data_IF_561846736342
#
_entry.id   IF_561846736342
#
_cell.length_a   1.000
_cell.length_b   1.000
_cell.length_c   1.000
_cell.angle_alpha   90.00
_cell.angle_beta   90.00
_cell.angle_gamma   90.00
#
_symmetry.space_group_name_H-M   'P 1'
#
loop_
_entity.id
_entity.type
_entity.pdbx_description
1 polymer ?
#
# COMPACT_ATOMS: atom_id res chain seq x y z
N UNK A 1 4.75 22.77 9.96
CA UNK A 1 3.54 22.38 9.64
C UNK A 1 4.47 20.86 8.57
N UNK A 2 5.26 21.72 7.24
CA UNK A 2 5.51 21.24 6.42
C UNK A 2 7.00 20.28 6.62
N UNK A 3 7.80 20.39 7.45
CA UNK A 3 8.96 19.94 8.26
C UNK A 3 8.31 18.27 8.65
N UNK A 4 7.34 18.32 9.31
CA UNK A 4 6.74 16.94 9.83
C UNK A 4 5.83 16.33 8.53
N UNK A 5 5.84 16.87 7.63
CA UNK A 5 4.99 16.49 6.23
C UNK A 5 5.72 14.77 5.94
N UNK A 6 4.88 13.84 6.05
CA UNK A 6 5.81 12.35 5.33
C UNK A 6 6.41 12.89 4.46
N UNK A 7 5.88 13.13 3.53
CA UNK A 7 5.95 13.34 1.98
C UNK A 7 7.02 14.58 1.62
N UNK A 8 8.15 14.91 2.22
CA UNK A 8 8.56 16.58 2.61
C UNK A 8 10.30 16.03 2.55
N UNK A 9 11.06 16.10 2.15
CA UNK A 9 12.92 16.19 2.48
C UNK A 9 13.09 17.68 3.44
N UNK A 10 13.80 17.14 4.16
CA UNK A 10 14.03 18.04 5.00
C UNK A 10 15.75 18.11 5.60
N UNK A 11 16.00 19.49 4.74
CA UNK A 11 17.36 19.61 4.33
C UNK A 11 17.84 21.47 5.43
N UNK A 12 19.36 21.55 5.92
CA UNK A 12 19.53 22.26 6.67
C UNK A 12 20.23 23.44 5.89
N UNK A 13 20.02 24.26 5.40
CA UNK A 13 20.26 25.61 4.68
C UNK A 13 20.86 27.12 6.07
N UNK A 14 21.93 26.92 6.01
CA UNK A 14 22.32 27.71 7.48
C UNK A 14 21.97 27.05 8.73
N UNK A 15 21.15 28.05 9.23
CA UNK A 15 20.71 27.85 10.57
C UNK A 15 18.91 27.18 10.75
N UNK A 16 18.75 27.31 9.53
CA UNK A 16 17.35 26.72 9.08
C UNK A 16 16.95 25.29 8.69
N UNK A 17 15.70 25.49 8.86
CA UNK A 17 15.46 23.88 8.29
C UNK A 17 14.47 24.36 7.14
N UNK A 18 14.93 23.66 6.30
CA UNK A 18 13.83 23.97 4.76
C UNK A 18 13.69 22.26 5.01
N UNK A 19 11.85 22.47 4.36
CA UNK A 19 10.96 21.13 4.04
C UNK A 19 10.39 21.51 2.38
N UNK A 20 11.06 20.59 1.38
CA UNK A 20 10.61 20.40 0.34
C UNK A 20 9.93 19.46 0.39
N UNK A 21 9.17 19.39 -1.12
CA UNK A 21 7.86 18.04 -1.46
C UNK A 21 8.65 17.15 -1.93
N UNK A 22 8.68 16.15 -2.07
CA UNK A 22 9.12 15.00 -2.44
C UNK A 22 8.43 15.28 -4.42
N UNK A 23 7.74 15.61 -4.87
CA UNK A 23 7.19 16.31 -6.27
C UNK A 23 8.25 17.04 -6.40
N UNK A 24 8.50 18.17 -5.88
CA UNK A 24 9.57 19.31 -6.14
C UNK A 24 10.78 18.48 -6.22
N UNK A 25 11.18 17.84 -4.68
CA UNK A 25 12.65 17.52 -4.89
C UNK A 25 13.28 16.06 -5.76
N UNK A 26 12.47 15.47 -6.24
CA UNK A 26 12.45 14.63 -7.21
C UNK A 26 11.45 14.32 -8.52
N UNK A 27 11.51 15.75 -8.80
CA UNK A 27 10.62 16.28 -10.31
C UNK A 27 10.94 15.27 -11.58
N UNK A 28 12.25 14.95 -11.73
CA UNK A 28 12.60 14.42 -12.52
C UNK A 28 13.05 13.19 -13.01
N UNK A 29 13.25 12.05 -11.72
CA UNK A 29 13.05 10.77 -10.99
C UNK A 29 11.86 10.52 -11.58
N UNK A 30 10.59 11.26 -10.86
CA UNK A 30 9.62 10.92 -10.75
C UNK A 30 8.93 11.13 -12.18
N UNK A 31 9.34 11.71 -13.25
CA UNK A 31 8.98 12.22 -14.57
C UNK A 31 9.26 11.11 -15.21
N UNK A 32 10.76 10.63 -15.07
CA UNK A 32 11.15 9.47 -15.82
C UNK A 32 10.30 8.06 -15.59
N UNK A 33 10.14 8.06 -14.43
CA UNK A 33 9.53 6.59 -13.68
C UNK A 33 8.33 6.48 -14.52
N UNK A 34 7.09 7.94 -14.35
CA UNK A 34 6.35 7.69 -14.87
C UNK A 34 5.82 7.80 -16.42
N UNK A 35 7.17 8.22 -17.32
CA UNK A 35 7.10 8.31 -18.59
C UNK A 35 7.60 6.49 -19.00
N UNK A 36 8.30 6.04 -18.59
CA UNK A 36 8.52 4.59 -18.46
C UNK A 36 7.55 3.59 -18.09
N UNK A 37 6.54 4.16 -17.10
CA UNK A 37 5.13 3.61 -17.06
C UNK A 37 4.13 3.33 -18.02
N UNK A 38 3.99 4.51 -18.74
CA UNK A 38 3.74 5.30 -19.95
C UNK A 38 3.66 4.41 -20.92
N UNK A 39 4.91 4.34 -21.55
CA UNK A 39 5.27 3.56 -22.30
C UNK A 39 5.04 1.86 -22.25
N UNK A 40 5.46 1.56 -20.84
CA UNK A 40 4.61 -0.18 -20.75
C UNK A 40 3.69 -0.01 -21.01
N UNK A 41 2.55 0.77 -20.11
CA UNK A 41 1.53 0.79 -20.73
C UNK A 41 0.95 0.33 -22.43
N UNK A 42 1.58 0.88 -23.20
CA UNK A 42 1.47 1.06 -24.19
C UNK A 42 1.60 0.06 -25.60
N UNK A 43 2.93 -0.77 -24.50
CA UNK A 43 3.18 -2.33 -25.18
C UNK A 43 2.51 -3.66 -24.45
N UNK A 44 1.42 -3.06 -23.38
CA UNK A 44 1.15 -4.50 -22.95
C UNK A 44 -0.42 -4.57 -23.21
N UNK A 45 -1.08 -5.72 -23.42
CA UNK A 45 -2.48 -6.42 -24.43
C UNK A 45 -3.59 -6.80 -23.04
N UNK A 46 -2.66 -5.85 -21.80
CA UNK A 46 -4.20 -6.24 -20.85
C UNK A 46 -4.46 -4.55 -20.64
N UNK A 47 -5.82 -4.64 -20.45
CA UNK A 47 -6.42 -3.23 -20.85
C UNK A 47 -6.50 -2.86 -19.08
N UNK A 48 -6.70 -3.30 -18.49
CA UNK A 48 -7.26 -3.35 -16.91
C UNK A 48 -5.42 -3.26 -16.49
N UNK A 49 -4.28 -3.31 -16.75
CA UNK A 49 -3.21 -3.29 -16.12
C UNK A 49 -2.57 -2.44 -17.08
N UNK A 50 -3.11 -1.62 -18.17
CA UNK A 50 -2.90 -0.41 -18.98
C UNK A 50 -3.22 0.54 -18.10
N UNK A 51 -4.29 0.56 -17.77
CA UNK A 51 -4.95 1.52 -16.82
C UNK A 51 -4.66 1.74 -15.53
N UNK A 52 -4.08 0.55 -14.78
CA UNK A 52 -3.13 0.68 -13.76
C UNK A 52 -1.88 1.55 -13.74
N UNK A 53 -0.76 1.04 -14.75
CA UNK A 53 0.10 1.92 -15.11
C UNK A 53 -0.28 3.22 -15.64
N UNK A 54 -0.99 3.57 -16.31
CA UNK A 54 -1.50 4.82 -16.85
C UNK A 54 -2.02 5.73 -15.06
N UNK A 55 -2.34 5.10 -14.24
CA UNK A 55 -3.00 5.90 -13.27
C UNK A 55 -1.48 5.96 -11.90
N UNK A 56 -0.83 4.89 -11.97
CA UNK A 56 0.40 5.00 -11.02
C UNK A 56 1.24 6.12 -11.87
N UNK A 57 1.25 6.40 -13.24
CA UNK A 57 2.13 7.17 -13.83
C UNK A 57 1.71 8.50 -13.86
N UNK A 58 0.54 9.42 -13.14
CA UNK A 58 -0.25 10.02 -12.86
C UNK A 58 0.15 10.54 -11.15
N UNK A 59 -0.06 9.25 -10.63
CA UNK A 59 0.08 9.47 -8.88
C UNK A 59 1.69 10.03 -9.46
N UNK A 60 2.81 9.55 -9.67
CA UNK A 60 3.95 9.65 -9.38
C UNK A 60 4.22 11.29 -9.91
N UNK A 61 3.41 11.71 -11.05
CA UNK A 61 3.65 13.49 -11.41
C UNK A 61 3.35 14.15 -10.32
N UNK A 62 2.25 13.69 -9.36
CA UNK A 62 1.70 14.55 -8.42
C UNK A 62 1.72 14.11 -6.85
N UNK A 63 1.44 15.30 -6.19
CA UNK A 63 1.41 15.14 -4.42
C UNK A 63 0.18 14.98 -4.28
N UNK A 64 -1.13 14.91 -5.41
CA UNK A 64 -2.23 13.86 -4.39
C UNK A 64 -2.31 12.59 -4.25
N UNK A 65 -2.24 12.47 -2.86
CA UNK A 65 -2.72 10.64 -2.46
C UNK A 65 -3.75 10.06 -3.18
N UNK A 66 -4.48 10.94 -3.61
CA UNK A 66 -5.85 10.36 -4.29
C UNK A 66 -5.71 9.19 -5.51
N UNK A 67 -4.78 10.13 -6.30
CA UNK A 67 -4.27 9.17 -7.63
C UNK A 67 -3.68 7.85 -7.10
N UNK A 68 -2.87 8.20 -5.82
CA UNK A 68 -2.08 6.76 -5.41
C UNK A 68 -3.06 5.97 -5.12
N UNK A 69 -3.97 6.44 -4.01
CA UNK A 69 -5.32 5.40 -3.78
C UNK A 69 -6.31 4.67 -4.95
N UNK A 70 -6.13 5.95 -6.04
CA UNK A 70 -7.01 4.82 -7.01
C UNK A 70 -6.23 3.76 -7.72
N UNK A 71 -4.56 4.36 -8.02
CA UNK A 71 -3.55 3.38 -8.55
C UNK A 71 -3.88 1.91 -8.06
N UNK A 72 -4.03 1.78 -6.52
CA UNK A 72 -3.87 1.14 -5.67
C UNK A 72 -5.01 0.10 -6.08
N UNK A 73 -6.24 1.05 -6.08
CA UNK A 73 -7.60 0.03 -6.48
C UNK A 73 -7.93 -0.76 -7.37
N UNK A 74 -6.96 -0.44 -8.48
CA UNK A 74 -7.11 -0.51 -9.25
C UNK A 74 -6.32 -1.52 -9.65
N UNK A 75 -5.08 -1.69 -8.95
CA UNK A 75 -3.95 -2.81 -9.03
C UNK A 75 -4.98 -3.96 -8.13
N UNK A 76 -5.60 -3.90 -7.07
CA UNK A 76 -6.73 -4.70 -6.63
C UNK A 76 -7.72 -5.38 -7.12
N UNK A 77 -7.96 -5.30 -8.70
CA UNK A 77 -8.65 -5.70 -9.69
C UNK A 77 -8.20 -6.67 -10.46
N UNK A 78 -7.32 -6.29 -10.59
CA UNK A 78 -6.26 -6.72 -11.67
C UNK A 78 -6.65 -8.51 -12.13
N UNK A 79 -6.98 -8.82 -12.80
CA UNK A 79 -7.04 -9.99 -13.14
C UNK A 79 -6.18 -10.96 -14.73
N UNK A 80 -5.55 -12.00 -14.76
CA UNK A 80 -4.71 -12.63 -15.73
C UNK A 80 -3.88 -11.57 -16.48
N UNK A 81 -2.79 -10.70 -15.23
CA UNK A 81 -1.69 -10.31 -15.57
C UNK A 81 -0.58 -11.33 -15.76
N UNK A 82 0.29 -11.14 -17.06
CA UNK A 82 1.44 -11.79 -16.78
C UNK A 82 2.30 -11.09 -15.41
N UNK A 83 2.47 -10.11 -15.22
CA UNK A 83 3.80 -9.39 -14.54
C UNK A 83 2.91 -8.60 -13.20
N UNK A 84 2.88 -8.78 -12.04
CA UNK A 84 2.95 -8.44 -10.88
C UNK A 84 3.98 -6.85 -10.92
N UNK A 85 3.01 -5.65 -10.72
CA UNK A 85 3.92 -4.20 -10.30
C UNK A 85 3.34 -3.14 -9.44
N UNK A 86 4.20 -3.26 -8.46
CA UNK A 86 3.61 -2.00 -7.30
C UNK A 86 5.01 -0.97 -7.55
N UNK A 87 4.55 0.21 -7.17
CA UNK A 87 4.86 1.31 -6.57
C UNK A 87 4.27 2.31 -5.72
N UNK A 88 4.56 1.85 -4.31
CA UNK A 88 4.11 2.50 -3.29
C UNK A 88 4.75 3.06 -2.60
N UNK A 89 4.12 4.49 -2.22
CA UNK A 89 4.69 5.14 -1.10
C UNK A 89 4.21 4.68 0.32
N UNK A 90 5.03 3.92 0.96
CA UNK A 90 5.28 3.09 2.32
C UNK A 90 5.46 4.35 3.67
N UNK A 91 4.92 3.74 4.80
CA UNK A 91 5.21 4.35 5.50
C UNK A 91 4.88 3.29 7.20
N UNK A 92 6.15 3.03 7.26
CA UNK A 92 6.26 2.12 8.82
C UNK A 92 7.05 2.96 9.63
N UNK A 93 7.26 2.85 10.76
CA UNK A 93 8.32 2.80 12.18
C UNK A 93 9.84 2.41 11.47
N UNK A 94 10.61 3.19 11.84
CA UNK A 94 11.86 3.38 11.72
C UNK A 94 12.76 3.36 13.20
N UNK A 95 14.01 2.94 12.96
CA UNK A 95 14.39 2.67 14.20
C UNK A 95 14.82 4.81 14.40
N UNK A 96 14.90 5.73 13.90
CA UNK A 96 14.88 6.64 13.95
C UNK A 96 13.76 7.24 14.85
N UNK A 97 12.85 6.66 14.36
CA UNK A 97 11.52 7.26 14.72
C UNK A 97 11.24 6.49 16.12
N UNK A 98 11.28 5.25 16.68
CA UNK A 98 11.42 4.56 17.35
C UNK A 98 12.40 5.18 18.28
N UNK A 99 13.67 5.14 18.19
CA UNK A 99 14.59 5.65 19.12
C UNK A 99 13.96 7.58 19.76
N UNK A 100 13.51 8.37 18.95
CA UNK A 100 12.67 9.73 19.43
C UNK A 100 11.77 9.17 20.19
N UNK A 101 10.86 8.25 20.18
CA UNK A 101 10.02 7.81 21.09
C UNK A 101 10.03 7.18 22.20
N UNK A 102 11.40 6.16 22.26
CA UNK A 102 11.92 6.02 23.44
C UNK A 102 12.89 7.03 24.58
N UNK A 103 13.33 7.78 23.80
CA UNK A 103 14.20 9.22 24.21
C UNK A 103 12.83 9.94 25.07
N UNK A 104 13.39 9.95 26.97
CA UNK A 104 11.73 10.29 27.60
C UNK A 104 12.09 11.61 27.72
N UNK A 105 13.52 12.74 27.02
CA UNK A 105 13.15 14.00 27.11
C UNK A 105 12.47 14.69 25.67
N UNK A 106 12.79 13.64 24.34
CA UNK A 106 12.45 14.27 23.31
C UNK A 106 10.77 13.92 23.31
N UNK A 107 10.41 12.90 23.87
CA UNK A 107 9.01 12.17 24.11
C UNK A 107 8.62 13.68 24.91
N UNK A 108 8.44 13.98 26.29
CA UNK A 108 7.71 14.46 26.73
C UNK A 108 8.63 16.29 25.81
N UNK A 109 8.82 16.59 25.02
CA UNK A 109 8.89 18.24 24.45
C UNK A 109 7.76 17.59 22.91
N UNK A 110 7.48 16.44 22.66
CA UNK A 110 6.77 16.21 21.39
C UNK A 110 4.87 16.14 22.22
N UNK A 111 4.85 15.66 22.94
CA UNK A 111 3.56 15.35 23.73
C UNK A 111 3.23 16.79 24.42
N UNK A 112 4.20 17.81 25.14
CA UNK A 112 4.03 19.04 25.20
C UNK A 112 3.82 19.86 24.26
N UNK A 113 4.49 19.87 23.03
CA UNK A 113 3.83 20.43 21.67
C UNK A 113 2.74 20.14 20.69
N UNK A 114 1.93 18.49 21.35
CA UNK A 114 1.06 17.77 20.63
C UNK A 114 2.14 17.14 18.94
N UNK A 115 2.83 17.33 19.03
CA UNK A 115 3.29 16.40 18.48
C UNK A 115 3.75 15.21 17.97
N UNK A 116 2.90 14.17 16.98
CA UNK A 116 3.73 12.88 17.12
C UNK A 116 4.31 12.64 16.12
N UNK A 117 5.27 11.83 16.51
CA UNK A 117 6.36 11.40 15.42
C UNK A 117 6.04 10.61 14.58
N UNK A 118 6.33 10.71 13.56
CA UNK A 118 5.95 9.69 11.78
C UNK A 118 7.03 9.54 11.15
N UNK A 119 6.95 8.16 10.32
CA UNK A 119 8.47 8.18 9.57
C UNK A 119 8.18 9.11 8.63
N UNK A 120 9.21 9.17 8.26
CA UNK A 120 9.12 9.75 6.28
C UNK A 120 8.29 8.60 5.68
N UNK A 121 7.64 8.67 4.40
CA UNK A 121 7.15 8.21 3.44
C UNK A 121 8.86 7.45 2.71
N UNK A 122 8.72 6.76 2.29
CA UNK A 122 9.84 6.29 1.22
C UNK A 122 9.14 5.60 0.39
N UNK A 123 9.58 5.46 -1.37
CA UNK A 123 9.03 4.39 -2.55
C UNK A 123 9.71 3.22 -2.50
N UNK A 124 8.97 2.74 -2.50
CA UNK A 124 9.22 1.05 -2.51
C UNK A 124 8.69 0.47 -3.57
N UNK A 125 9.11 -0.21 -4.76
CA UNK A 125 8.95 -0.83 -6.00
C UNK A 125 9.13 -1.99 -6.06
N UNK A 126 8.49 -3.11 -6.52
CA UNK A 126 8.09 -4.37 -6.70
C UNK A 126 7.98 -4.68 -8.34
N UNK A 127 8.75 -5.11 -8.92
CA UNK A 127 7.94 -6.28 -9.87
C UNK A 127 8.67 -7.83 -10.13
N UNK A 128 7.13 -8.59 -9.99
CA UNK A 128 7.05 -9.59 -9.94
C UNK A 128 6.72 -10.76 -11.53
N UNK A 129 7.04 -11.73 -11.51
CA UNK A 129 6.43 -12.43 -12.73
C UNK A 129 5.42 -14.09 -11.93
N UNK A 130 4.14 -13.52 -12.37
CA UNK A 130 2.97 -14.51 -11.97
C UNK A 130 3.92 -15.69 -12.15
N UNK A 131 3.03 -16.47 -10.67
CA UNK A 131 3.80 -18.01 -10.80
C UNK A 131 1.95 -18.44 -10.31
N UNK A 132 1.43 -19.22 -11.70
CA UNK A 132 0.53 -19.31 -11.85
C UNK A 132 -0.09 -20.38 -11.58
N UNK A 133 0.59 -21.29 -10.92
CA UNK A 133 0.50 -22.82 -10.25
C UNK A 133 -0.11 -22.36 -8.66
N UNK A 134 0.77 -21.09 -7.89
CA UNK A 134 1.21 -20.74 -6.75
C UNK A 134 -0.47 -20.00 -6.53
N UNK A 135 -0.93 -19.06 -7.96
CA UNK A 135 -1.61 -18.01 -7.72
C UNK A 135 -3.41 -19.13 -7.64
N UNK A 136 -2.96 -20.29 -8.68
CA UNK A 136 -4.34 -20.93 -8.52
C UNK A 136 -4.69 -21.80 -7.24
N UNK A 137 -3.40 -22.33 -6.86
CA UNK A 137 -3.32 -22.82 -5.47
C UNK A 137 -3.94 -22.00 -4.59
N UNK A 138 -3.63 -20.90 -3.95
CA UNK A 138 -4.14 -20.06 -3.43
C UNK A 138 -5.59 -19.61 -3.65
N UNK A 139 -6.06 -19.57 -4.91
CA UNK A 139 -7.45 -19.65 -5.28
C UNK A 139 -8.09 -20.83 -4.86
N UNK A 140 -7.60 -21.82 -4.64
CA UNK A 140 -8.06 -23.60 -4.18
C UNK A 140 -8.41 -23.01 -2.77
N UNK A 141 -7.62 -22.66 -1.97
CA UNK A 141 -7.46 -22.44 -0.65
C UNK A 141 -8.83 -21.69 -0.36
N UNK A 142 -8.68 -20.28 -0.64
CA UNK A 142 -10.19 -19.54 -0.47
C UNK A 142 -11.32 -20.02 -1.24
N UNK A 143 -11.19 -20.86 -1.82
CA UNK A 143 -12.67 -21.65 -2.52
C UNK A 143 -13.10 -22.56 -1.22
N UNK A 144 -11.96 -23.05 -0.20
CA UNK A 144 -12.46 -23.50 1.16
C UNK A 144 -12.61 -22.94 2.13
N UNK A 145 -12.46 -21.30 1.97
CA UNK A 145 -12.47 -21.23 3.21
C UNK A 145 -14.25 -20.67 3.98
N UNK A 146 -15.31 -20.41 3.11
CA UNK A 146 -16.11 -21.02 3.28
C UNK A 146 -16.66 -22.53 4.31
N UNK A 147 -16.07 -23.33 3.95
CA UNK A 147 -16.06 -24.85 4.46
C UNK A 147 -15.23 -24.64 5.90
N UNK A 148 -14.33 -24.15 5.55
CA UNK A 148 -13.67 -23.87 7.32
C UNK A 148 -14.12 -23.28 8.11
N UNK A 149 -14.58 -21.87 8.10
CA UNK A 149 -15.34 -21.02 8.56
C UNK A 149 -16.63 -22.03 9.39
N UNK A 150 -17.54 -22.70 8.25
CA UNK A 150 -18.49 -23.19 8.52
C UNK A 150 -18.26 -24.37 9.75
N UNK A 151 -17.05 -24.86 9.85
CA UNK A 151 -17.00 -25.54 10.33
C UNK A 151 -15.78 -25.41 12.02
N UNK A 152 -15.98 -23.96 12.07
CA UNK A 152 -15.24 -23.14 12.91
C UNK A 152 -16.26 -23.64 14.43
N UNK A 153 -15.61 -23.81 15.44
CA UNK A 153 -16.36 -23.81 17.07
C UNK A 153 -17.18 -22.69 17.28
N UNK A 154 -17.36 -21.81 16.73
CA UNK A 154 -17.68 -19.99 16.80
C UNK A 154 -18.51 -19.87 16.12
N UNK A 155 -18.82 -21.01 14.93
CA UNK A 155 -19.82 -20.39 13.40
C UNK A 155 -20.82 -19.67 13.46
N UNK A 156 -21.75 -19.98 14.85
CA UNK A 156 -22.86 -19.48 14.98
C UNK A 156 -23.27 -18.39 15.63
N UNK A 157 -22.01 -18.15 16.22
CA UNK A 157 -21.52 -16.65 16.62
C UNK A 157 -21.72 -15.39 15.60
N UNK A 158 -20.97 -16.03 14.85
CA UNK A 158 -21.03 -14.57 13.70
C UNK A 158 -21.50 -15.15 12.11
N UNK A 159 -22.04 -13.96 11.54
CA UNK A 159 -22.37 -13.83 10.23
C UNK A 159 -21.77 -14.22 9.00
N UNK A 160 -21.88 -15.47 8.38
CA UNK A 160 -20.99 -15.98 7.45
C UNK A 160 -21.64 -15.31 6.09
N UNK A 161 -20.64 -14.32 5.60
CA UNK A 161 -21.07 -13.60 4.41
C UNK A 161 -20.66 -14.19 3.28
N UNK A 162 -20.08 -15.11 3.30
CA UNK A 162 -19.45 -15.45 2.34
C UNK A 162 -20.53 -17.06 1.65
N UNK A 163 -20.80 -16.84 0.55
CA UNK A 163 -21.80 -18.02 -0.03
C UNK A 163 -20.60 -19.23 -0.61
N UNK A 164 -20.94 -20.09 -0.11
CA UNK A 164 -20.00 -21.58 -0.66
C UNK A 164 -20.60 -21.84 -2.33
N UNK A 165 -21.50 -20.99 -2.90
CA UNK A 165 -21.90 -21.06 -4.34
C UNK A 165 -21.24 -19.97 -5.51
N UNK A 166 -20.39 -19.06 -4.90
CA UNK A 166 -19.86 -18.09 -5.28
C UNK A 166 -19.05 -18.48 -5.62
N UNK A 167 -18.37 -18.48 -7.07
CA UNK A 167 -16.92 -18.49 -7.59
C UNK A 167 -16.40 -16.85 -7.20
N UNK A 168 -15.09 -17.62 -6.69
CA UNK A 168 -14.40 -16.58 -6.16
C UNK A 168 -13.35 -16.27 -7.12
N UNK A 169 -13.76 -14.50 -7.27
CA UNK A 169 -12.30 -14.41 -7.89
C UNK A 169 -11.17 -13.99 -7.49
N UNK A 170 -10.44 -14.14 -8.32
CA UNK A 170 -8.79 -14.19 -8.03
C UNK A 170 -8.09 -12.98 -7.45
N UNK A 171 -8.13 -12.58 -6.03
CA UNK A 171 -7.76 -11.26 -5.48
C UNK A 171 -6.13 -11.30 -4.53
N UNK A 172 -5.92 -12.37 -4.88
CA UNK A 172 -4.46 -12.50 -3.75
C UNK A 172 -3.71 -13.40 -5.28
N UNK A 173 -2.12 -13.06 -5.58
CA UNK A 173 -1.11 -13.83 -6.65
C UNK A 173 -0.15 -13.83 -6.48
N UNK A 174 0.41 -15.41 -6.23
CA UNK A 174 1.86 -15.43 -5.82
C UNK A 174 2.80 -15.14 -7.29
N UNK A 175 3.46 -14.15 -6.72
CA UNK A 175 4.99 -13.88 -7.82
C UNK A 175 6.02 -13.68 -7.49
N UNK A 176 7.03 -14.33 -8.19
CA UNK A 176 8.19 -14.51 -8.27
C UNK A 176 8.83 -13.22 -8.41
N UNK A 177 9.47 -12.56 -7.04
CA UNK A 177 9.89 -11.00 -7.06
C UNK A 177 11.39 -10.93 -7.71
N UNK A 178 11.13 -10.16 -8.92
CA UNK A 178 12.74 -10.17 -9.42
C UNK A 178 13.16 -8.93 -9.63
N UNK A 179 12.49 -7.93 -9.09
CA UNK A 179 13.16 -6.25 -8.72
C UNK A 179 12.57 -6.08 -7.76
N UNK A 180 13.11 -5.32 -6.69
CA UNK A 180 12.40 -5.32 -5.41
C UNK A 180 13.46 -4.26 -4.74
N UNK A 181 12.88 -2.52 -4.85
CA UNK A 181 13.26 -1.79 -4.62
C UNK A 181 12.35 -0.80 -3.19
N UNK A 182 13.45 0.03 -2.29
CA UNK A 182 12.56 0.52 -1.21
C UNK A 182 12.47 -0.18 0.10
N UNK A 183 12.60 -1.54 0.32
CA UNK A 183 12.25 -2.41 1.07
C UNK A 183 13.03 -2.69 1.93
N UNK A 184 14.58 -2.38 1.69
CA UNK A 184 15.55 -3.13 2.41
C UNK A 184 16.96 -1.75 2.62
N UNK A 185 17.40 -2.07 3.78
CA UNK A 185 18.06 -0.58 4.45
C UNK A 185 18.57 -0.71 5.43
N UNK A 186 19.28 -0.06 6.13
CA UNK A 186 19.84 0.12 7.90
C UNK A 186 18.53 -0.02 8.71
N UNK A 187 17.50 1.04 8.27
CA UNK A 187 16.21 1.38 8.81
C UNK A 187 15.43 0.57 8.56
N UNK A 188 14.99 -0.59 8.17
CA UNK A 188 13.95 -1.80 7.80
C UNK A 188 14.54 -3.18 7.89
N UNK A 189 13.88 -3.89 9.14
CA UNK A 189 13.96 -5.02 9.37
C UNK A 189 12.88 -6.31 8.71
N UNK A 190 14.18 -6.09 7.48
CA UNK A 190 13.58 -7.71 6.62
C UNK A 190 12.85 -6.50 5.35
N UNK A 191 12.52 -7.60 4.59
CA UNK A 191 12.24 -8.13 3.33
C UNK A 191 10.37 -8.26 3.05
N UNK A 192 9.12 -7.51 2.71
CA UNK A 192 8.19 -7.46 2.35
C UNK A 192 8.09 -8.69 1.91
N UNK A 193 6.73 -9.62 2.80
CA UNK A 193 6.52 -10.94 2.02
C UNK A 193 5.73 -10.94 1.40
N UNK A 194 4.51 -10.26 1.61
CA UNK A 194 3.59 -9.22 1.21
C UNK A 194 2.50 -8.14 1.22
N UNK A 195 2.17 -7.75 0.50
CA UNK A 195 1.43 -6.71 -0.09
C UNK A 195 -0.10 -6.37 0.02
N UNK A 196 -0.63 -5.72 0.48
CA UNK A 196 -2.01 -5.21 1.04
C UNK A 196 -2.28 -3.71 0.60
N UNK A 197 -3.34 -3.54 -0.59
CA UNK A 197 -3.38 -1.68 -0.97
C UNK A 197 -5.06 -1.55 -1.45
N UNK A 198 -5.13 -0.31 -0.67
CA UNK A 198 -4.73 1.00 -0.67
C UNK A 198 -4.03 1.12 0.91
N UNK A 199 -3.16 1.71 1.47
CA UNK A 199 -2.91 1.81 2.64
C UNK A 199 -3.83 2.63 3.29
N UNK A 200 -3.70 3.76 2.87
CA UNK A 200 -4.72 4.88 3.13
C UNK A 200 -6.83 4.43 3.78
N UNK A 201 -6.79 4.17 4.74
CA UNK A 201 -7.98 3.26 4.99
C UNK A 201 -9.02 4.59 4.67
N UNK A 202 -8.46 6.18 5.24
CA UNK A 202 -9.78 6.86 5.17
C UNK A 202 -9.73 7.48 3.55
N UNK A 203 -9.03 7.31 2.62
CA UNK A 203 -8.99 7.76 1.50
C UNK A 203 -10.09 6.22 0.84
N UNK A 204 -9.70 5.08 1.26
CA UNK A 204 -10.25 4.06 0.64
C UNK A 204 -11.66 4.00 1.12
N UNK A 205 -12.06 4.03 2.47
CA UNK A 205 -13.23 4.26 3.24
C UNK A 205 -14.44 5.15 2.45
N UNK A 206 -13.88 6.80 2.53
CA UNK A 206 -14.18 7.85 2.15
C UNK A 206 -15.03 8.42 0.67
N UNK A 207 -13.78 7.81 -0.09
CA UNK A 207 -13.88 8.30 -1.44
C UNK A 207 -13.95 7.20 -2.54
N UNK A 208 -13.28 6.20 -2.44
CA UNK A 208 -13.15 5.26 -3.12
C UNK A 208 -14.21 4.06 -3.39
N UNK A 209 -14.65 3.73 -2.31
CA UNK A 209 -15.78 2.65 -2.04
C UNK A 209 -17.19 3.45 -2.11
N UNK A 210 -17.62 5.00 -2.16
CA UNK A 210 -18.49 5.48 -1.89
C UNK A 210 -19.14 5.75 -0.14
N UNK A 211 -18.12 5.69 0.51
CA UNK A 211 -18.33 5.27 1.95
C UNK A 211 -18.61 4.24 2.36
N UNK A 212 -18.29 2.73 1.29
CA UNK A 212 -18.31 1.79 2.04
C UNK A 212 -16.90 1.20 2.53
N UNK A 213 -16.51 0.63 3.95
CA UNK A 213 -15.36 -0.03 4.48
C UNK A 213 -15.13 -0.95 3.90
N UNK A 214 -13.63 -1.19 3.58
CA UNK A 214 -13.28 -2.06 2.78
C UNK A 214 -13.35 -3.66 3.86
N UNK A 215 -12.93 -4.72 3.47
CA UNK A 215 -13.48 -5.71 3.98
C UNK A 215 -12.35 -5.79 5.15
N UNK A 216 -11.06 -5.72 5.31
CA UNK A 216 -10.39 -5.53 6.76
C UNK A 216 -11.22 -4.57 7.75
N UNK A 217 -11.97 -3.21 7.73
CA UNK A 217 -12.01 -2.65 8.32
C UNK A 217 -13.74 -3.09 8.58
N UNK A 218 -14.47 -4.00 8.30
CA UNK A 218 -15.65 -4.72 8.36
C UNK A 218 -15.32 -5.78 9.35
N UNK A 219 -13.79 -5.92 9.31
CA UNK A 219 -13.45 -7.80 10.18
C UNK A 219 -13.30 -6.54 11.38
N UNK A 220 -12.52 -5.46 11.29
CA UNK A 220 -12.38 -4.88 13.10
C UNK A 220 -13.54 -4.56 13.42
N UNK A 221 -14.56 -3.93 13.05
CA UNK A 221 -16.22 -3.23 13.25
C UNK A 221 -16.63 -4.76 14.03
N UNK A 222 -16.56 -5.98 13.35
CA UNK A 222 -17.03 -7.16 13.94
C UNK A 222 -16.79 -7.31 15.04
N UNK A 223 -15.21 -7.22 15.40
CA UNK A 223 -14.46 -7.69 16.33
C UNK A 223 -14.86 -6.65 17.56
N UNK A 224 -15.06 -5.61 17.36
CA UNK A 224 -15.48 -4.08 18.20
C UNK A 224 -16.18 -3.71 18.35
N UNK A 225 -17.33 -3.86 17.63
CA UNK A 225 -18.91 -3.46 17.86
C UNK A 225 -19.63 -4.44 18.76
N UNK A 226 -19.13 -4.37 19.69
CA UNK A 226 -19.87 -4.80 20.87
C UNK A 226 -19.73 -3.39 22.39
#
# INVERSE_FOLDING_TARGET
AKILNQRSVVERVGNELVATDYVDKFKDDFAYMASELEKAAETSTNADFNEFLILQAKALRTADPMLDAYADKKWATLQDTPLEFTITRENYSDELTETVVENPELKALLDENGIIPVAKDFLGGRVGIINKKGTDAILGVKNYLPLMAHNMPFKDDYIQNISPDKESKQTMVDADLVAVTGDVGEFRAGITLAENLPNDDKLSIKELDGGRRNVYHRQIRLITSE
#
